data_IF_892592247586
#
_entry.id   IF_892592247586
#
_cell.length_a   1.000
_cell.length_b   1.000
_cell.length_c   1.000
_cell.angle_alpha   90.00
_cell.angle_beta   90.00
_cell.angle_gamma   90.00
#
_symmetry.space_group_name_H-M   'P 1'
#
loop_
_entity.id
_entity.type
_entity.pdbx_description
1 polymer ?
#
# COMPACT_ATOMS: atom_id res chain seq x y z
N UNK A 1 -0.93 -0.88 -6.65
CA UNK A 1 0.50 -0.78 -6.13
C UNK A 1 -0.17 0.46 -5.19
N UNK A 2 0.31 0.31 -4.07
CA UNK A 2 0.49 1.84 -3.10
C UNK A 2 2.02 2.12 -3.14
N UNK A 3 2.06 3.19 -3.71
CA UNK A 3 3.38 3.97 -4.14
C UNK A 3 3.71 4.70 -2.75
N UNK A 4 4.61 4.86 -2.18
CA UNK A 4 5.25 5.26 -1.18
C UNK A 4 6.30 6.11 -1.69
N UNK A 5 6.71 7.12 -1.76
CA UNK A 5 7.46 7.80 -2.12
C UNK A 5 9.10 7.80 -1.16
N UNK A 6 8.97 7.36 -0.08
CA UNK A 6 10.19 7.45 1.07
C UNK A 6 9.31 6.40 2.10
N UNK A 7 10.28 5.32 1.83
CA UNK A 7 10.07 4.27 3.17
C UNK A 7 11.14 3.97 3.76
N UNK A 8 11.44 4.37 4.86
CA UNK A 8 12.73 4.16 5.41
C UNK A 8 14.13 4.79 4.32
N UNK A 9 14.19 6.12 3.72
CA UNK A 9 14.63 6.50 2.96
C UNK A 9 15.21 5.45 1.59
N UNK A 10 13.74 4.86 1.17
CA UNK A 10 13.74 3.89 -0.23
C UNK A 10 12.48 4.16 -0.45
N UNK A 11 12.76 4.32 -1.56
CA UNK A 11 11.45 4.31 -2.95
C UNK A 11 10.72 2.94 -2.82
N UNK A 12 9.62 2.64 -2.56
CA UNK A 12 9.30 1.35 -2.25
C UNK A 12 7.72 1.03 -2.43
N UNK A 13 7.55 0.04 -3.46
CA UNK A 13 6.02 0.21 -3.80
C UNK A 13 5.72 -1.31 -2.54
N UNK A 14 4.06 -1.15 -2.31
CA UNK A 14 3.45 -2.24 -1.62
C UNK A 14 2.25 -2.57 -2.42
N UNK A 15 1.69 -3.83 -2.14
CA UNK A 15 0.69 -4.15 -2.03
C UNK A 15 0.02 -3.52 -1.07
N UNK A 16 -1.54 -3.60 -1.26
CA UNK A 16 -2.67 -3.89 0.20
C UNK A 16 -3.23 -4.95 0.40
N UNK A 17 -3.20 -4.95 1.44
CA UNK A 17 -3.59 -6.71 1.96
C UNK A 17 -5.33 -6.48 1.21
N UNK A 18 -6.17 -7.52 0.92
CA UNK A 18 -7.06 -6.94 0.50
C UNK A 18 -8.10 -6.40 -0.25
N UNK A 19 -7.17 -5.61 -0.50
CA UNK A 19 -7.11 -4.15 -1.46
C UNK A 19 -8.28 -3.73 -1.39
N UNK A 20 -8.64 -3.62 -0.31
CA UNK A 20 -10.03 -3.03 0.21
C UNK A 20 -9.90 -1.89 1.61
N UNK A 21 -10.78 -1.11 1.67
CA UNK A 21 -11.70 -0.56 0.71
C UNK A 21 -10.99 0.27 -0.31
N UNK A 22 -11.73 0.15 -1.77
CA UNK A 22 -10.26 1.25 -2.61
C UNK A 22 -10.46 2.58 -2.19
N UNK A 23 -9.35 3.40 -2.73
CA UNK A 23 -8.68 4.29 -1.86
C UNK A 23 -9.57 5.94 -2.92
N UNK A 24 -10.17 5.24 -4.13
CA UNK A 24 -10.60 5.85 -4.67
C UNK A 24 -12.41 6.32 -4.48
N UNK A 25 -12.67 4.88 -3.62
CA UNK A 25 -14.05 5.10 -3.02
C UNK A 25 -14.19 5.90 -1.54
N UNK A 26 -13.01 6.02 -0.97
CA UNK A 26 -12.39 6.75 0.40
C UNK A 26 -13.02 8.31 0.33
N UNK A 27 -14.03 8.52 1.18
CA UNK A 27 -14.55 10.40 0.89
C UNK A 27 -14.56 10.33 3.07
N UNK A 28 -15.27 11.88 3.19
CA UNK A 28 -15.18 12.12 4.63
C UNK A 28 -15.65 11.39 5.81
N UNK A 29 -17.14 10.53 5.28
CA UNK A 29 -17.68 9.21 5.88
C UNK A 29 -16.98 8.07 6.33
N UNK A 30 -15.82 8.15 5.31
CA UNK A 30 -15.12 6.26 5.24
C UNK A 30 -14.15 6.61 7.12
N UNK A 31 -14.14 7.68 7.56
CA UNK A 31 -12.94 7.94 8.58
C UNK A 31 -12.02 7.44 8.32
N UNK A 32 -11.12 6.66 9.21
CA UNK A 32 -10.00 6.38 9.25
C UNK A 32 -9.95 4.89 8.92
N UNK A 33 -8.58 5.16 7.91
CA UNK A 33 -8.64 3.48 7.20
C UNK A 33 -7.64 3.34 7.35
N UNK A 34 -7.15 2.26 7.68
CA UNK A 34 -6.21 1.38 7.61
C UNK A 34 -5.93 0.31 6.44
N UNK A 35 -4.67 0.22 6.30
CA UNK A 35 -4.55 -0.40 5.13
C UNK A 35 -3.24 -1.37 5.39
N UNK A 36 -3.38 -2.45 5.47
CA UNK A 36 -2.42 -3.56 5.85
C UNK A 36 -1.05 -3.88 4.82
N UNK A 37 0.23 -2.80 4.26
CA UNK A 37 1.10 -3.04 3.61
C UNK A 37 1.85 -4.42 3.81
N UNK A 38 2.18 -5.27 2.45
CA UNK A 38 2.46 -6.07 2.24
C UNK A 38 3.95 -6.15 1.21
N UNK A 39 4.93 -7.54 0.98
CA UNK A 39 5.40 -7.23 -0.62
C UNK A 39 4.26 -7.97 -1.37
N UNK A 40 5.04 -7.81 -2.82
CA UNK A 40 4.67 -8.24 -3.73
C UNK A 40 5.25 -8.63 -4.29
N UNK A 41 5.36 -10.25 -5.64
CA UNK A 41 6.43 -10.69 -6.32
C UNK A 41 5.42 -10.28 -7.91
N UNK A 42 5.98 -10.31 -8.85
CA UNK A 42 5.58 -10.64 -10.10
C UNK A 42 6.02 -11.65 -10.82
N UNK A 43 5.27 -12.11 -11.44
CA UNK A 43 4.89 -13.42 -11.90
C UNK A 43 4.19 -13.28 -13.77
N UNK A 44 4.18 -14.41 -14.23
CA UNK A 44 3.49 -14.61 -15.58
C UNK A 44 2.59 -15.36 -15.43
N UNK A 45 1.40 -14.86 -15.49
CA UNK A 45 0.33 -15.63 -15.72
C UNK A 45 -0.18 -16.69 -16.53
N UNK A 46 0.70 -16.75 -17.75
CA UNK A 46 0.58 -17.59 -18.43
C UNK A 46 1.46 -18.78 -18.22
N UNK A 47 2.40 -18.93 -16.92
CA UNK A 47 2.98 -20.38 -17.09
C UNK A 47 2.68 -19.96 -15.17
N UNK A 48 2.77 -19.31 -14.52
CA UNK A 48 2.70 -19.22 -12.72
C UNK A 48 3.85 -19.22 -12.39
N UNK A 49 4.97 -18.86 -13.45
CA UNK A 49 6.29 -18.53 -12.41
C UNK A 49 6.75 -17.55 -11.91
N UNK A 50 7.16 -17.08 -11.53
CA UNK A 50 7.65 -15.77 -10.82
C UNK A 50 9.19 -15.38 -11.76
N UNK A 51 8.80 -13.84 -11.82
CA UNK A 51 9.12 -13.34 -12.60
C UNK A 51 10.14 -12.28 -12.37
N UNK A 52 11.57 -11.25 -12.76
CA UNK A 52 11.92 -9.99 -12.68
C UNK A 52 12.03 -9.37 -14.03
N UNK A 53 12.05 -7.88 -14.23
CA UNK A 53 12.02 -7.40 -15.41
C UNK A 53 13.49 -7.91 -16.11
N UNK A 54 14.50 -8.00 -14.94
CA UNK A 54 15.96 -8.59 -15.65
C UNK A 54 16.17 -10.28 -16.75
N UNK A 55 14.81 -10.18 -16.14
CA UNK A 55 14.72 -11.90 -16.87
C UNK A 55 14.06 -12.37 -18.01
N UNK A 56 13.67 -11.08 -18.70
CA UNK A 56 13.27 -10.55 -20.29
C UNK A 56 12.20 -10.50 -20.04
N UNK A 57 11.19 -10.42 -21.41
CA UNK A 57 9.97 -10.04 -21.50
C UNK A 57 8.78 -11.64 -21.26
N UNK A 58 8.14 -11.42 -21.09
CA UNK A 58 7.03 -12.67 -20.72
C UNK A 58 5.60 -11.96 -21.27
N UNK A 59 5.01 -13.46 -21.62
CA UNK A 59 3.67 -13.03 -22.59
C UNK A 59 1.94 -12.29 -21.05
N UNK A 60 2.00 -12.47 -20.25
CA UNK A 60 1.04 -12.19 -19.23
C UNK A 60 1.91 -11.58 -18.17
N UNK A 61 2.51 -10.18 -17.71
CA UNK A 61 3.01 -10.17 -16.45
C UNK A 61 2.17 -9.88 -15.30
N UNK A 62 2.11 -9.82 -14.47
CA UNK A 62 1.38 -9.31 -13.31
C UNK A 62 2.07 -9.58 -11.95
N UNK A 63 1.48 -8.78 -11.17
CA UNK A 63 2.06 -8.94 -9.72
C UNK A 63 0.61 -9.16 -8.50
N UNK A 64 1.37 -10.56 -7.42
CA UNK A 64 0.71 -10.99 -6.91
C UNK A 64 0.83 -10.69 -5.34
N UNK A 65 0.28 -9.77 -4.59
CA UNK A 65 0.37 -9.78 -3.06
C UNK A 65 1.00 -10.96 -2.28
N UNK A 66 1.58 -10.76 -1.47
CA UNK A 66 2.52 -11.76 -0.64
C UNK A 66 1.67 -11.83 1.16
N UNK A 67 0.71 -11.52 1.45
CA UNK A 67 0.02 -11.51 2.32
C UNK A 67 0.70 -11.77 3.67
N UNK A 68 1.80 -12.58 4.16
CA UNK A 68 2.54 -13.32 4.99
C UNK A 68 3.51 -12.37 5.26
N UNK A 69 3.67 -10.94 4.53
CA UNK A 69 4.78 -10.62 4.83
C UNK A 69 4.95 -9.44 4.67
N UNK A 70 3.96 -8.94 6.04
CA UNK A 70 3.40 -7.54 6.28
C UNK A 70 4.40 -6.77 6.91
N UNK A 71 5.04 -5.58 5.75
CA UNK A 71 5.65 -4.25 5.65
C UNK A 71 5.85 -3.54 6.85
N UNK A 72 3.93 -3.10 7.01
CA UNK A 72 3.59 -1.82 8.15
C UNK A 72 2.17 -2.04 7.86
N UNK A 73 1.55 -0.44 8.11
CA UNK A 73 0.58 -0.10 7.80
C UNK A 73 0.38 1.50 7.46
N UNK A 74 -0.40 1.56 6.91
CA UNK A 74 -0.64 2.99 6.24
C UNK A 74 -2.10 3.49 6.74
N UNK A 75 -2.23 4.49 7.29
CA UNK A 75 -3.04 5.26 7.62
C UNK A 75 -3.40 6.32 7.12
N UNK A 76 -4.92 6.00 6.46
CA UNK A 76 -5.72 7.01 5.30
C UNK A 76 -6.72 8.04 5.96
N UNK A 77 -6.94 9.24 6.06
CA UNK A 77 -8.51 9.40 6.12
C UNK A 77 -8.39 10.80 5.14
N UNK A 78 -9.66 11.14 4.42
CA UNK A 78 -9.98 12.08 3.86
C UNK A 78 -10.76 13.38 4.73
N UNK A 79 -9.80 14.18 5.35
CA UNK A 79 -10.31 15.18 6.14
C UNK A 79 -10.87 16.33 5.60
N UNK A 80 -11.43 16.56 4.64
CA UNK A 80 -11.78 17.59 3.44
C UNK A 80 -12.10 17.49 2.17
N UNK A 81 -12.96 17.87 1.47
CA UNK A 81 -13.03 17.40 0.16
C UNK A 81 -11.81 16.80 -1.15
N UNK A 82 -10.59 17.36 -0.52
CA UNK A 82 -9.49 17.99 -1.39
C UNK A 82 -8.28 17.35 -0.96
N UNK A 83 -8.63 17.33 0.67
CA UNK A 83 -6.97 16.92 1.83
C UNK A 83 -6.70 15.30 1.87
N UNK A 84 -6.22 14.75 1.75
CA UNK A 84 -6.21 13.86 2.47
C UNK A 84 -5.06 13.75 3.53
N UNK A 85 -5.16 12.90 5.20
CA UNK A 85 -4.34 12.47 6.07
C UNK A 85 -3.48 11.45 5.70
N UNK A 86 -2.48 11.30 5.21
CA UNK A 86 -1.58 10.13 5.69
C UNK A 86 -0.47 9.97 6.73
N UNK A 87 -0.31 8.55 7.32
CA UNK A 87 0.77 8.46 7.68
C UNK A 87 1.12 6.36 7.63
N UNK A 88 2.25 6.63 7.26
CA UNK A 88 3.08 5.11 7.41
C UNK A 88 3.43 4.54 8.26
N UNK A 89 3.26 3.66 8.93
CA UNK A 89 4.27 2.84 10.18
C UNK A 89 4.72 1.42 9.57
N UNK A 90 6.12 1.77 9.63
CA UNK A 90 6.39 0.66 9.03
C UNK A 90 7.07 -0.51 10.09
N UNK A 91 6.86 -1.76 10.21
CA UNK A 91 7.11 -2.90 10.92
C UNK A 91 5.88 -2.91 12.15
N UNK A 92 4.83 -2.81 11.65
CA UNK A 92 3.79 -2.28 12.31
C UNK A 92 2.61 -3.45 11.52
N UNK A 93 1.91 -4.06 12.75
CA UNK A 93 0.63 -4.61 12.19
C UNK A 93 -0.68 -3.74 12.71
N UNK A 94 -2.05 -3.54 11.89
CA UNK A 94 -3.23 -2.89 11.64
C UNK A 94 -3.77 -3.12 13.44
N UNK A 95 -2.98 -3.73 13.89
CA UNK A 95 -3.57 -3.77 15.99
C UNK A 95 -2.74 -2.75 16.47
N UNK A 96 -1.69 -2.81 15.92
CA UNK A 96 -0.65 -1.80 17.10
C UNK A 96 -1.01 -0.58 16.68
N UNK A 97 -1.34 -0.04 15.67
CA UNK A 97 -1.34 0.97 15.06
C UNK A 97 -3.08 2.05 15.35
N UNK A 98 -3.34 2.53 16.14
CA UNK A 98 -4.67 3.25 16.41
C UNK A 98 -5.26 4.44 15.97
N UNK A 99 -4.24 5.30 15.87
CA UNK A 99 -3.87 6.83 15.35
C UNK A 99 -3.06 7.47 14.49
N UNK A 100 -3.23 8.34 13.98
CA UNK A 100 -2.06 9.36 13.46
C UNK A 100 -1.47 9.85 14.49
N UNK A 101 0.23 10.00 14.75
CA UNK A 101 1.10 11.06 15.29
C UNK A 101 1.28 12.48 14.98
N UNK A 102 2.05 13.48 15.12
CA UNK A 102 2.50 14.07 14.82
C UNK A 102 3.10 14.35 13.53
N UNK A 103 3.78 13.07 12.68
CA UNK A 103 4.59 12.85 11.25
C UNK A 103 3.54 12.63 10.16
N UNK A 104 1.87 13.05 10.33
CA UNK A 104 1.37 12.39 9.52
C UNK A 104 1.34 13.51 8.51
N UNK A 105 1.19 13.35 7.16
CA UNK A 105 1.39 14.15 6.34
C UNK A 105 -0.12 14.63 5.33
N UNK A 106 0.04 15.60 4.77
CA UNK A 106 -0.97 16.03 4.35
C UNK A 106 -0.72 16.48 2.61
N UNK A 107 -1.71 15.59 1.64
CA UNK A 107 -1.72 15.79 0.40
C UNK A 107 -2.94 16.27 0.18
N UNK A 108 -2.67 17.04 -1.21
CA UNK A 108 -3.85 17.33 -1.94
C UNK A 108 -4.34 16.38 -3.10
N UNK A 109 -5.88 15.55 -3.21
CA UNK A 109 -6.04 15.03 -3.82
C UNK A 109 -6.82 15.06 -5.18
#
# INVERSE_FOLDING_TARGET
SFSIGNFKGEAKQFGVNGNSPDPKTINQASGLVKYELVNYEYFDQSTGRSWRTSDGPVSQPAAKNLPQTTAGVALVQLISDRQLKLEIFTDQSTDSVTQFTDKAQLYER
#
